data_IF_215082825721
#
_entry.id   IF_215082825721
#
_cell.length_a   1.000
_cell.length_b   1.000
_cell.length_c   1.000
_cell.angle_alpha   90.00
_cell.angle_beta   90.00
_cell.angle_gamma   90.00
#
_symmetry.space_group_name_H-M   'P 1'
#
loop_
_entity.id
_entity.type
_entity.pdbx_description
1 polymer ?
#
# COMPACT_ATOMS: atom_id res chain seq x y z
N UNK A 1 14.88 -6.20 1.95
CA UNK A 1 12.81 -5.50 1.72
C UNK A 1 13.14 -4.41 1.86
N UNK A 2 13.19 -3.55 1.16
CA UNK A 2 12.64 -1.76 1.28
C UNK A 2 11.31 -1.62 1.07
N UNK A 3 10.98 -0.27 2.10
CA UNK A 3 9.97 0.03 1.84
C UNK A 3 9.86 0.96 0.90
N UNK A 4 8.98 0.57 -0.24
CA UNK A 4 8.57 0.99 -2.03
C UNK A 4 9.09 -0.09 -2.99
N UNK A 5 9.69 -1.11 -2.55
CA UNK A 5 10.17 -2.35 -3.44
C UNK A 5 8.34 -2.75 -3.74
N UNK A 6 8.34 -2.77 -5.20
CA UNK A 6 6.94 -3.43 -5.48
C UNK A 6 7.06 -4.86 -5.97
N UNK A 7 5.92 -5.31 -5.68
CA UNK A 7 5.90 -6.74 -5.72
C UNK A 7 4.90 -7.34 -7.16
N UNK A 8 5.22 -7.66 -7.99
CA UNK A 8 4.63 -8.40 -9.40
C UNK A 8 3.72 -9.38 -9.27
N UNK A 9 2.88 -9.54 -9.07
CA UNK A 9 1.95 -10.66 -8.92
C UNK A 9 1.54 -11.48 -10.23
N UNK A 10 1.62 -12.53 -10.54
CA UNK A 10 0.33 -13.34 -11.36
C UNK A 10 -0.21 -14.62 -11.24
N UNK A 11 -1.47 -13.96 -10.80
CA UNK A 11 -2.56 -15.10 -10.55
C UNK A 11 -2.51 -15.74 -11.12
N UNK A 12 -3.61 -17.04 -10.73
CA UNK A 12 -3.40 -18.20 -11.52
C UNK A 12 -5.01 -18.42 -11.81
N UNK A 13 -5.75 -17.30 -10.96
CA UNK A 13 -7.57 -17.60 -10.84
C UNK A 13 -7.89 -17.37 -12.33
N UNK A 14 -9.15 -17.41 -12.33
CA UNK A 14 -9.94 -16.72 -13.69
C UNK A 14 -9.99 -15.74 -14.22
N UNK A 15 -10.37 -14.53 -12.91
CA UNK A 15 -10.22 -13.15 -13.01
C UNK A 15 -8.86 -12.88 -13.32
N UNK A 16 -7.68 -13.47 -13.03
CA UNK A 16 -6.26 -12.82 -13.01
C UNK A 16 -5.93 -13.42 -14.82
N UNK A 17 -6.39 -14.15 -15.49
CA UNK A 17 -6.23 -14.82 -16.61
C UNK A 17 -7.13 -13.54 -18.00
N UNK A 18 -8.32 -12.86 -17.46
CA UNK A 18 -9.18 -12.13 -17.55
C UNK A 18 -8.65 -10.98 -18.07
N UNK A 19 -7.92 -10.59 -16.98
CA UNK A 19 -6.85 -9.55 -16.74
C UNK A 19 -5.83 -9.52 -17.35
N UNK A 20 -4.89 -10.50 -17.37
CA UNK A 20 -3.71 -10.31 -18.08
C UNK A 20 -4.05 -10.20 -19.45
N UNK A 21 -4.84 -11.06 -20.07
CA UNK A 21 -5.71 -10.97 -21.77
C UNK A 21 -5.28 -9.31 -21.70
N UNK A 22 -6.67 -8.82 -21.30
CA UNK A 22 -7.09 -7.54 -21.22
C UNK A 22 -6.23 -6.43 -21.51
N UNK A 23 -5.25 -6.35 -20.10
CA UNK A 23 -3.74 -5.87 -20.13
C UNK A 23 -2.65 -5.62 -21.42
N UNK A 24 -2.61 -7.40 -22.34
CA UNK A 24 -2.14 -7.11 -23.32
C UNK A 24 -1.66 -6.15 -24.59
N UNK A 25 -2.80 -4.89 -24.46
CA UNK A 25 -3.36 -3.83 -25.42
C UNK A 25 -2.18 -3.27 -25.05
N UNK A 26 -1.88 -2.89 -23.42
CA UNK A 26 -0.97 -1.47 -23.13
C UNK A 26 0.55 -2.22 -22.73
N UNK A 27 0.75 -3.58 -22.85
CA UNK A 27 2.08 -4.72 -22.80
C UNK A 27 2.05 -5.27 -23.34
N UNK A 28 2.57 -6.34 -24.13
CA UNK A 28 2.49 -7.87 -24.93
C UNK A 28 2.67 -9.29 -24.05
N UNK A 29 3.76 -8.66 -23.47
CA UNK A 29 4.34 -9.18 -22.30
C UNK A 29 3.98 -9.70 -21.07
N UNK A 30 2.81 -8.93 -20.63
CA UNK A 30 2.55 -8.81 -19.65
C UNK A 30 1.93 -10.63 -18.91
N UNK A 31 2.71 -10.66 -17.31
CA UNK A 31 2.92 -11.56 -16.83
C UNK A 31 1.53 -11.42 -15.19
N UNK A 32 1.92 -9.88 -14.66
CA UNK A 32 1.29 -9.93 -13.96
C UNK A 32 -0.51 -9.15 -13.53
N UNK A 33 -1.14 -10.59 -13.26
CA UNK A 33 -2.14 -9.49 -13.05
C UNK A 33 -2.51 -8.47 -11.34
N UNK A 34 -1.47 -8.23 -10.55
CA UNK A 34 -1.78 -7.67 -9.24
C UNK A 34 -0.82 -7.57 -8.94
N UNK A 35 -0.33 -5.94 -8.41
CA UNK A 35 0.98 -5.63 -7.62
C UNK A 35 0.49 -4.80 -6.58
N UNK A 36 1.82 -5.42 -5.49
CA UNK A 36 1.54 -4.64 -4.26
C UNK A 36 3.05 -3.79 -3.50
N UNK A 37 3.02 -3.05 -2.62
CA UNK A 37 3.73 -2.43 -1.87
C UNK A 37 4.68 -2.41 -1.06
N UNK A 38 5.68 -2.69 -0.69
CA UNK A 38 6.04 -3.32 0.53
C UNK A 38 6.71 -1.94 1.56
N UNK A 39 5.87 -2.36 2.20
CA UNK A 39 6.42 -1.64 3.35
C UNK A 39 7.31 -2.56 4.57
N UNK A 40 8.61 -3.25 3.79
CA UNK A 40 9.36 -3.72 4.47
C UNK A 40 9.64 -4.69 5.61
N UNK A 41 9.47 -5.66 5.81
CA UNK A 41 9.95 -7.04 6.38
C UNK A 41 9.10 -7.91 6.09
N UNK A 42 8.54 -8.19 4.99
CA UNK A 42 7.97 -9.11 4.49
C UNK A 42 6.02 -8.70 4.40
N UNK A 43 6.12 -7.60 5.34
CA UNK A 43 4.49 -7.40 5.01
C UNK A 43 4.67 -6.11 3.29
N UNK A 44 3.46 -6.20 2.89
CA UNK A 44 2.95 -5.70 1.88
C UNK A 44 1.53 -5.08 2.26
N UNK A 45 1.17 -3.95 1.60
CA UNK A 45 -0.21 -3.12 1.64
C UNK A 45 -0.52 -3.01 -0.09
N UNK A 46 -1.87 -3.95 -0.11
CA UNK A 46 -2.51 -4.13 -1.62
C UNK A 46 -3.73 -3.77 -1.44
N UNK A 47 -4.81 -3.72 -2.63
CA UNK A 47 -5.65 -3.07 -2.92
C UNK A 47 -6.66 -4.51 -3.51
N UNK A 48 -7.37 -5.11 -2.81
CA UNK A 48 -8.58 -6.50 -3.58
C UNK A 48 -9.95 -6.13 -3.15
N UNK A 49 -10.68 -6.71 -4.18
CA UNK A 49 -12.24 -6.43 -4.63
C UNK A 49 -12.85 -6.89 -3.04
N UNK A 50 -12.59 -7.71 -2.32
CA UNK A 50 -12.73 -8.21 -1.34
C UNK A 50 -12.69 -7.47 -0.18
N UNK A 51 -11.55 -6.75 0.15
CA UNK A 51 -11.15 -5.47 1.50
C UNK A 51 -10.76 -4.27 1.10
N UNK A 52 -10.45 -4.00 0.06
CA UNK A 52 -10.26 -2.41 -0.69
C UNK A 52 -8.35 -2.46 0.07
N UNK A 53 -8.07 -1.49 0.62
CA UNK A 53 -6.57 -1.67 1.13
C UNK A 53 -6.49 -2.30 2.58
N UNK A 54 -5.66 -3.05 2.08
CA UNK A 54 -5.35 -4.08 3.65
C UNK A 54 -3.58 -4.17 3.62
N UNK A 55 -3.24 -4.62 4.61
CA UNK A 55 -2.12 -5.62 4.89
C UNK A 55 -2.11 -6.89 4.41
N UNK A 56 -1.04 -7.87 3.53
CA UNK A 56 -0.72 -8.74 3.64
C UNK A 56 0.83 -9.16 3.84
N UNK A 57 1.21 -10.88 3.73
CA UNK A 57 2.12 -11.32 4.18
C UNK A 57 3.31 -11.62 3.07
N UNK A 58 4.30 -11.67 2.61
CA UNK A 58 4.88 -12.14 1.52
C UNK A 58 4.35 -13.85 1.36
N UNK A 59 4.75 -14.59 2.79
CA UNK A 59 4.73 -16.02 2.85
C UNK A 59 2.91 -16.48 2.40
N UNK A 60 2.00 -15.20 2.66
CA UNK A 60 0.44 -15.30 2.01
C UNK A 60 0.57 -15.30 0.91
N UNK A 61 1.30 -14.31 -0.05
CA UNK A 61 0.99 -14.03 -1.63
C UNK A 61 1.90 -15.27 -2.05
N UNK A 62 3.38 -15.96 -1.77
CA UNK A 62 3.80 -17.08 -2.30
C UNK A 62 3.14 -18.42 -2.35
N UNK A 63 2.16 -18.51 -1.73
CA UNK A 63 0.97 -19.39 -1.28
C UNK A 63 0.28 -19.25 -2.55
N UNK A 64 -0.65 -18.16 -2.30
CA UNK A 64 -1.53 -17.75 -2.77
C UNK A 64 -1.56 -17.81 -4.73
N UNK A 65 -0.10 -17.77 -5.22
CA UNK A 65 0.23 -17.09 -6.50
C UNK A 65 1.08 -18.38 -6.89
N UNK A 66 1.74 -18.90 -5.99
CA UNK A 66 2.85 -20.77 -6.34
C UNK A 66 3.94 -20.29 -6.21
N UNK A 67 4.52 -19.36 -6.15
CA UNK A 67 5.89 -18.61 -6.17
C UNK A 67 5.72 -17.59 -7.13
N UNK A 68 4.48 -17.39 -7.91
CA UNK A 68 4.46 -16.78 -9.59
C UNK A 68 4.70 -15.00 -9.24
N UNK A 69 5.77 -14.71 -8.52
CA UNK A 69 5.78 -13.37 -8.48
C UNK A 69 7.56 -12.65 -8.50
N UNK A 70 7.38 -11.61 -9.19
CA UNK A 70 8.83 -10.62 -8.54
C UNK A 70 9.01 -9.38 -8.63
N UNK A 71 9.88 -8.66 -7.70
CA UNK A 71 9.74 -7.72 -7.41
C UNK A 71 11.12 -6.77 -7.96
N UNK A 72 10.71 -5.64 -7.93
CA UNK A 72 11.22 -4.56 -8.72
C UNK A 72 11.40 -3.29 -7.47
N UNK A 73 12.61 -2.51 -7.73
CA UNK A 73 13.00 -1.51 -6.69
C UNK A 73 13.26 -0.36 -7.37
N UNK A 74 12.81 0.83 -7.41
CA UNK A 74 13.22 1.75 -7.77
C UNK A 74 14.48 2.37 -7.58
N UNK A 75 15.36 2.77 -8.36
CA UNK A 75 17.39 3.04 -7.85
C UNK A 75 16.57 4.53 -7.32
N UNK A 76 15.94 4.98 -6.62
CA UNK A 76 15.82 6.26 -5.34
C UNK A 76 16.07 5.15 -4.12
N UNK A 77 15.47 4.58 -4.28
CA UNK A 77 15.23 3.53 -2.64
C UNK A 77 16.44 2.35 -2.84
N UNK A 78 17.31 3.21 -1.93
CA UNK A 78 18.86 2.23 -2.01
C UNK A 78 19.01 1.63 -0.93
N UNK A 79 18.61 2.35 0.29
CA UNK A 79 18.45 1.78 2.16
C UNK A 79 17.72 2.41 2.82
N UNK A 80 17.50 1.53 4.05
CA UNK A 80 16.68 1.99 4.82
C UNK A 80 17.19 3.27 5.56
N UNK A 81 16.19 4.27 5.13
CA UNK A 81 16.50 5.93 5.70
C UNK A 81 15.31 6.89 5.31
N UNK A 82 14.92 8.20 5.09
CA UNK A 82 14.14 8.79 5.14
C UNK A 82 13.24 8.75 3.81
N UNK A 83 13.71 8.42 3.00
CA UNK A 83 12.92 7.99 1.16
C UNK A 83 11.69 6.71 1.61
N UNK A 84 12.62 6.00 2.40
CA UNK A 84 11.56 4.73 2.64
C UNK A 84 10.90 4.62 3.63
N UNK A 85 11.23 5.64 4.68
CA UNK A 85 10.05 6.36 5.76
C UNK A 85 9.04 6.70 5.03
N UNK A 86 9.25 7.92 4.31
CA UNK A 86 8.71 8.58 3.52
C UNK A 86 7.17 7.83 2.51
N UNK A 87 8.23 6.54 2.30
CA UNK A 87 7.20 5.89 1.23
C UNK A 87 6.38 5.02 1.75
N UNK A 88 7.11 4.51 3.17
CA UNK A 88 6.04 3.93 4.29
C UNK A 88 4.75 4.52 5.14
N UNK A 89 5.28 5.77 5.12
CA UNK A 89 3.59 6.72 5.52
C UNK A 89 3.14 7.09 4.07
N UNK A 90 3.40 6.97 3.09
CA UNK A 90 2.74 7.29 1.94
C UNK A 90 1.99 6.61 1.68
N UNK A 91 2.27 5.65 1.59
CA UNK A 91 1.31 4.35 1.50
C UNK A 91 0.46 3.26 2.60
N UNK A 92 0.69 3.66 4.03
CA UNK A 92 0.01 3.54 4.84
C UNK A 92 -0.88 4.76 5.03
N UNK A 93 -1.13 5.68 4.18
CA UNK A 93 -1.76 6.71 4.17
C UNK A 93 -3.25 6.30 3.90
N UNK A 94 -3.15 5.06 2.37
CA UNK A 94 -4.33 4.96 2.02
C UNK A 94 -5.03 3.58 2.74
N UNK A 95 -4.40 3.43 4.09
CA UNK A 95 -5.32 2.06 4.38
C UNK A 95 -6.51 2.24 4.75
N UNK A 96 -7.20 1.14 4.45
CA UNK A 96 -8.48 0.40 4.84
C UNK A 96 -9.73 1.50 3.34
N UNK A 97 -9.15 2.12 2.51
CA UNK A 97 -9.64 2.85 1.41
C UNK A 97 -10.49 0.89 0.90
N UNK A 98 -11.45 1.96 0.33
CA UNK A 98 -12.24 0.77 -0.53
C UNK A 98 -11.54 0.53 -1.89
N UNK A 99 -11.68 -0.70 -2.53
CA UNK A 99 -11.52 -1.06 -3.89
C UNK A 99 -11.94 0.05 -5.12
N UNK A 100 -11.56 -0.01 -6.10
CA UNK A 100 -11.63 1.38 -7.18
C UNK A 100 -12.35 0.09 -7.95
N UNK A 101 -13.84 0.41 -8.34
CA UNK A 101 -14.64 -0.66 -8.81
C UNK A 101 -14.56 -0.19 -10.43
N UNK A 102 -14.44 1.03 -10.35
CA UNK A 102 -14.02 2.70 -11.97
C UNK A 102 -12.68 1.94 -12.03
N UNK A 103 -12.56 1.07 -13.16
CA UNK A 103 -11.16 0.58 -13.41
C UNK A 103 -11.02 1.74 -14.73
N UNK A 104 -9.38 2.34 -14.69
CA UNK A 104 -9.45 3.69 -15.69
C UNK A 104 -10.28 5.10 -15.15
N UNK A 105 -11.29 4.69 -14.58
CA UNK A 105 -12.22 6.39 -14.45
C UNK A 105 -10.91 7.92 -14.15
N UNK A 106 -11.60 8.62 -13.80
CA UNK A 106 -10.90 9.73 -13.49
C UNK A 106 -10.00 9.54 -11.91
N UNK A 107 -9.90 8.48 -11.40
CA UNK A 107 -9.67 8.55 -10.18
C UNK A 107 -10.41 8.56 -8.97
N UNK A 108 -9.97 8.52 -7.55
CA UNK A 108 -10.70 9.40 -6.61
C UNK A 108 -9.68 9.33 -5.03
N UNK A 109 -9.78 10.07 -3.70
CA UNK A 109 -9.68 9.93 -2.88
C UNK A 109 -9.57 8.86 -1.60
N UNK A 110 -10.84 7.48 -2.04
CA UNK A 110 -11.36 7.47 -1.03
C UNK A 110 -11.18 5.98 -1.43
N UNK A 111 -11.14 5.07 -2.77
CA UNK A 111 -10.86 3.77 -3.32
C UNK A 111 -9.53 3.70 -3.84
N UNK A 112 -8.80 2.54 -4.23
CA UNK A 112 -7.84 2.49 -5.48
C UNK A 112 -7.96 0.82 -5.63
N UNK A 113 -7.41 0.72 -6.81
CA UNK A 113 -7.32 -0.40 -7.45
C UNK A 113 -5.35 -0.59 -7.18
N UNK A 114 -4.93 -2.10 -7.47
CA UNK A 114 -3.85 -2.70 -7.04
C UNK A 114 -2.64 -1.36 -7.03
N UNK A 115 -2.56 -1.28 -8.84
CA UNK A 115 -1.68 -0.35 -9.25
C UNK A 115 -1.91 1.14 -8.80
N UNK A 116 -3.32 1.79 -8.92
CA UNK A 116 -2.96 2.88 -8.20
C UNK A 116 -2.71 3.11 -7.08
N UNK A 117 -3.14 2.08 -6.26
CA UNK A 117 -2.33 2.64 -4.84
C UNK A 117 -0.78 2.37 -4.49
N UNK A 118 -0.08 1.77 -5.42
CA UNK A 118 1.30 1.28 -5.74
C UNK A 118 1.68 3.20 -6.79
N UNK A 119 0.80 3.35 -7.47
CA UNK A 119 0.81 5.03 -8.04
C UNK A 119 0.42 6.07 -7.18
N UNK A 120 -0.44 5.85 -6.86
CA UNK A 120 -0.95 7.16 -5.33
C UNK A 120 0.41 7.31 -3.85
N UNK A 121 1.12 6.31 -3.87
CA UNK A 121 2.01 6.14 -2.36
C UNK A 121 3.05 6.46 -3.10
N UNK A 122 3.69 6.37 -4.49
CA UNK A 122 4.81 6.82 -5.26
C UNK A 122 5.08 8.44 -4.83
N UNK A 123 3.58 9.03 -5.74
CA UNK A 123 3.50 9.91 -6.06
C UNK A 123 3.22 11.19 -4.60
N UNK A 124 2.41 10.08 -3.61
CA UNK A 124 2.45 11.06 -2.32
C UNK A 124 3.81 11.06 -1.82
N UNK A 125 4.71 10.62 -2.00
CA UNK A 125 6.20 10.26 -1.76
C UNK A 125 7.08 11.62 -2.65
N UNK A 126 6.40 11.97 -3.66
CA UNK A 126 7.04 12.90 -4.51
C UNK A 126 7.84 12.07 -5.24
N UNK A 127 7.94 11.22 -5.43
CA UNK A 127 8.76 10.23 -6.22
C UNK A 127 7.77 9.84 -7.73
N UNK A 128 8.28 10.05 -8.99
CA UNK A 128 7.36 10.34 -10.49
C UNK A 128 8.33 8.71 -10.68
N UNK A 129 7.35 7.62 -11.05
CA UNK A 129 7.44 6.62 -11.52
C UNK A 129 6.68 6.22 -12.54
N UNK A 130 6.07 6.95 -13.29
CA UNK A 130 5.39 6.92 -14.35
C UNK A 130 4.97 7.86 -15.29
N UNK A 131 5.50 8.09 -16.14
CA UNK A 131 5.72 9.42 -16.91
C UNK A 131 4.68 9.90 -17.29
N UNK A 132 4.38 11.13 -17.13
CA UNK A 132 2.84 12.02 -17.35
C UNK A 132 1.46 11.23 -17.53
N UNK A 133 1.80 10.11 -16.57
CA UNK A 133 0.43 8.87 -16.27
C UNK A 133 0.15 8.93 -15.00
N UNK A 134 -1.54 9.90 -14.82
CA UNK A 134 -1.74 9.32 -13.60
C UNK A 134 -2.41 8.22 -12.77
N UNK A 135 -2.19 8.06 -11.41
CA UNK A 135 -2.44 6.78 -10.65
C UNK A 135 -3.48 6.13 -11.15
N UNK A 136 -4.76 6.97 -11.52
CA UNK A 136 -5.85 5.99 -11.78
C UNK A 136 -5.91 5.07 -13.28
N UNK A 137 -5.00 5.77 -13.93
CA UNK A 137 -4.41 5.21 -14.96
C UNK A 137 -3.67 3.89 -15.39
N UNK A 138 -2.78 3.64 -14.11
CA UNK A 138 -1.61 2.55 -13.89
C UNK A 138 -2.12 1.47 -13.74
N UNK A 139 -1.76 0.44 -14.57
CA UNK A 139 -1.76 -1.00 -14.34
C UNK A 139 -0.90 -1.90 -13.94
N UNK A 140 -1.13 -3.20 -13.87
CA UNK A 140 0.35 -4.44 -13.66
C UNK A 140 0.90 -4.17 -15.25
N UNK A 141 0.31 -4.22 -16.13
CA UNK A 141 1.14 -4.22 -17.58
C UNK A 141 2.36 -3.04 -17.16
N UNK A 142 1.93 -1.47 -16.68
CA UNK A 142 3.07 -0.81 -16.71
C UNK A 142 4.23 -1.10 -15.79
N UNK A 143 4.03 -1.69 -14.46
CA UNK A 143 5.22 -2.13 -14.22
C UNK A 143 5.35 -3.48 -14.64
N UNK A 144 5.20 -4.26 -15.31
CA UNK A 144 5.92 -5.17 -15.89
C UNK A 144 6.98 -4.88 -16.50
N UNK A 145 6.31 -3.43 -17.93
CA UNK A 145 7.26 -3.03 -18.80
C UNK A 145 8.15 -2.31 -17.84
N UNK A 146 8.27 -1.91 -16.57
CA UNK A 146 9.32 -1.06 -15.84
C UNK A 146 10.34 -2.46 -15.32
N UNK A 147 10.30 -3.56 -14.89
CA UNK A 147 10.60 -4.50 -14.55
C UNK A 147 11.27 -5.46 -15.83
N UNK A 148 10.69 -5.25 -16.68
CA UNK A 148 11.60 -6.09 -18.28
C UNK A 148 12.71 -4.77 -18.65
N UNK A 149 12.20 -3.50 -18.73
CA UNK A 149 13.25 -2.53 -19.24
C UNK A 149 14.29 -1.93 -18.29
N UNK A 150 13.96 -2.15 -17.04
CA UNK A 150 15.08 -1.61 -15.90
C UNK A 150 15.91 -0.39 -15.70
N UNK A 151 14.89 0.40 -16.55
CA UNK A 151 15.68 2.16 -16.27
C UNK A 151 16.04 2.77 -15.34
N UNK A 152 14.73 2.87 -14.72
CA UNK A 152 14.83 3.41 -13.26
C UNK A 152 15.16 2.35 -12.54
N UNK A 153 14.95 1.20 -12.61
CA UNK A 153 13.99 -0.08 -11.64
C UNK A 153 15.61 -1.03 -11.35
N UNK A 154 15.45 -1.68 -10.63
CA UNK A 154 16.31 -2.72 -10.49
C UNK A 154 15.70 -4.37 -9.76
N UNK A 155 15.91 -5.03 -10.30
CA UNK A 155 15.48 -6.74 -9.73
C UNK A 155 16.09 -6.81 -8.45
N UNK A 156 15.02 -7.09 -7.25
CA UNK A 156 15.50 -7.28 -6.22
C UNK A 156 14.89 -9.08 -5.58
N UNK A 157 14.30 -9.72 -6.50
CA UNK A 157 13.52 -10.87 -6.62
C UNK A 157 14.49 -11.96 -5.66
N UNK A 158 15.52 -11.90 -5.92
CA UNK A 158 16.65 -12.80 -5.24
C UNK A 158 16.53 -12.50 -3.87
N UNK A 159 16.62 -10.82 -3.10
CA UNK A 159 16.56 -10.70 -1.76
C UNK A 159 15.22 -10.84 -0.98
N UNK A 160 14.37 -11.05 -1.86
CA UNK A 160 13.24 -11.87 -1.20
C UNK A 160 13.27 -13.17 -1.01
N UNK A 161 13.12 -14.18 -2.01
CA UNK A 161 13.46 -15.47 -2.29
C UNK A 161 14.08 -15.95 -0.71
N UNK A 162 15.35 -14.99 -0.59
CA UNK A 162 16.17 -15.42 0.55
C UNK A 162 15.78 -15.56 1.83
N UNK A 163 14.75 -14.28 1.90
CA UNK A 163 14.08 -14.08 3.32
C UNK A 163 12.97 -14.95 3.46
N UNK A 164 12.21 -15.21 2.12
CA UNK A 164 10.82 -16.11 2.31
C UNK A 164 11.41 -17.05 3.21
N UNK A 165 12.29 -18.09 2.57
CA UNK A 165 12.86 -18.96 3.30
C UNK A 165 12.86 -18.66 5.21
N UNK A 166 13.67 -17.88 5.29
CA UNK A 166 13.26 -17.44 7.15
C UNK A 166 12.11 -16.97 7.33
N UNK A 167 11.25 -16.29 6.35
CA UNK A 167 9.63 -16.10 7.12
C UNK A 167 9.02 -17.71 7.29
N UNK A 168 9.69 -18.68 6.60
CA UNK A 168 8.24 -19.73 6.33
C UNK A 168 9.09 -20.79 7.71
N UNK A 169 10.57 -20.36 8.37
CA UNK A 169 11.01 -21.07 9.28
C UNK A 169 10.46 -19.96 10.47
N UNK A 170 10.09 -18.86 10.36
CA UNK A 170 9.90 -18.23 11.82
C UNK A 170 8.36 -17.64 11.57
N UNK A 171 7.12 -18.76 11.26
CA UNK A 171 6.23 -18.16 10.16
C UNK A 171 5.25 -17.11 11.61
N UNK A 172 5.39 -17.87 12.92
CA UNK A 172 4.43 -17.10 13.89
C UNK A 172 5.13 -15.59 14.15
N UNK A 173 6.19 -15.44 14.12
CA UNK A 173 6.87 -14.47 14.75
C UNK A 173 6.39 -13.25 13.71
N UNK A 174 6.54 -13.17 12.09
CA UNK A 174 6.05 -12.62 10.90
C UNK A 174 4.41 -12.37 11.29
N UNK A 175 3.76 -13.37 11.47
CA UNK A 175 2.23 -13.71 11.59
C UNK A 175 1.61 -12.89 12.63
N UNK A 176 1.97 -12.75 13.41
CA UNK A 176 1.71 -12.05 15.26
C UNK A 176 2.36 -10.50 14.95
N UNK A 177 3.19 -10.16 14.63
CA UNK A 177 3.83 -8.70 13.62
C UNK A 177 3.19 -7.86 12.87
N UNK A 178 2.65 -8.45 11.67
CA UNK A 178 1.94 -8.43 10.51
C UNK A 178 0.18 -8.19 11.50
N UNK A 179 -0.10 -9.38 12.42
CA UNK A 179 -1.58 -8.85 12.85
C UNK A 179 -1.46 -8.08 14.05
N UNK A 180 -0.38 -7.90 14.72
CA UNK A 180 -0.50 -6.33 15.69
C UNK A 180 -0.50 -5.13 14.86
N UNK A 181 0.42 -5.11 13.79
CA UNK A 181 0.26 -4.28 13.08
C UNK A 181 -0.96 -3.71 12.54
N UNK A 182 -1.62 -4.73 11.51
CA UNK A 182 -3.00 -4.52 11.09
C UNK A 182 -4.36 -4.05 11.77
N UNK A 183 -3.84 -5.21 13.52
CA UNK A 183 -4.75 -4.50 14.31
C UNK A 183 -4.85 -3.53 14.94
N UNK A 184 -3.60 -2.69 15.11
CA UNK A 184 -3.14 -1.12 15.21
C UNK A 184 -4.30 -0.46 14.41
N UNK A 185 -3.97 -0.47 13.38
CA UNK A 185 -4.32 0.15 12.29
C UNK A 185 -5.76 0.06 12.29
N UNK A 186 -6.92 -1.02 11.97
CA UNK A 186 -8.01 -0.99 12.04
C UNK A 186 -8.60 -0.84 13.39
N UNK A 187 -7.86 -0.46 14.44
CA UNK A 187 -8.51 -0.01 15.61
C UNK A 187 -8.55 1.32 15.69
N UNK A 188 -7.49 2.12 15.06
CA UNK A 188 -7.53 3.63 14.58
C UNK A 188 -8.30 4.29 13.82
N UNK A 189 -8.98 3.17 12.70
CA UNK A 189 -10.28 3.62 11.96
C UNK A 189 -11.28 3.02 12.35
N UNK A 190 -11.33 2.45 13.39
CA UNK A 190 -12.34 2.39 14.04
C UNK A 190 -13.36 3.63 15.17
N UNK A 191 -11.78 3.70 16.12
CA UNK A 191 -12.11 4.58 16.68
C UNK A 191 -12.24 6.60 16.10
N UNK A 192 -11.68 6.60 15.09
CA UNK A 192 -11.91 7.85 14.17
C UNK A 192 -13.35 8.34 14.90
N UNK A 193 -14.70 8.13 14.30
CA UNK A 193 -15.36 8.70 14.36
C UNK A 193 -15.42 9.11 15.79
N UNK A 194 -15.51 8.06 16.78
CA UNK A 194 -15.84 7.91 18.35
C UNK A 194 -15.25 9.12 18.71
N UNK A 195 -13.80 9.50 18.45
CA UNK A 195 -12.82 10.37 18.95
C UNK A 195 -13.72 11.54 18.62
N UNK A 196 -13.82 11.77 17.20
CA UNK A 196 -14.39 13.19 16.75
C UNK A 196 -15.43 13.37 17.16
N UNK A 197 -16.68 12.57 17.42
CA UNK A 197 -18.09 12.77 18.23
C UNK A 197 -17.52 13.43 19.97
N UNK A 198 -16.43 12.82 20.49
CA UNK A 198 -16.03 13.28 21.90
C UNK A 198 -15.41 14.41 21.47
N UNK A 199 -14.80 15.01 20.66
CA UNK A 199 -13.98 16.19 20.78
C UNK A 199 -15.05 17.16 20.42
N UNK A 200 -16.02 17.16 19.11
CA UNK A 200 -17.35 17.66 19.21
C UNK A 200 -18.06 18.25 20.14
N UNK A 201 -18.51 17.01 21.35
CA UNK A 201 -19.31 17.52 22.43
C UNK A 201 -18.14 18.32 23.47
N UNK A 202 -16.59 18.17 23.39
CA UNK A 202 -16.18 19.01 24.51
C UNK A 202 -15.81 20.45 23.76
N UNK A 203 -16.27 20.73 22.69
CA UNK A 203 -16.05 21.97 22.17
C UNK A 203 -17.72 22.95 22.14
N UNK A 204 -18.52 21.93 22.51
CA UNK A 204 -19.74 22.78 22.78
C UNK A 204 -20.52 22.38 24.52
N UNK A 205 -19.20 22.28 25.31
CA UNK A 205 -18.97 22.55 26.35
C UNK A 205 -18.68 23.92 26.99
N UNK A 206 -18.02 23.80 28.52
CA UNK A 206 -17.45 24.53 29.03
C UNK A 206 -16.20 25.17 28.45
N UNK A 207 -15.66 26.29 28.71
CA UNK A 207 -14.37 27.01 28.61
C UNK A 207 -13.09 25.78 28.64
N UNK A 208 -13.43 25.14 29.93
CA UNK A 208 -12.28 23.97 29.91
C UNK A 208 -12.72 22.80 29.09
N UNK A 209 -13.63 22.38 28.65
CA UNK A 209 -13.81 20.80 27.76
C UNK A 209 -13.35 21.65 26.53
N UNK A 210 -13.80 22.66 25.73
CA UNK A 210 -13.10 23.90 24.72
C UNK A 210 -11.64 23.63 24.96
N UNK A 211 -11.04 24.17 25.76
CA UNK A 211 -9.29 24.01 25.78
C UNK A 211 -8.96 22.73 26.07
N UNK A 212 -9.97 21.63 26.89
CA UNK A 212 -9.47 20.23 26.70
C UNK A 212 -9.16 19.85 24.87
N UNK A 213 -10.29 20.08 24.06
CA UNK A 213 -10.96 19.94 22.93
C UNK A 213 -9.71 20.04 21.97
N UNK A 214 -9.02 21.90 22.45
CA UNK A 214 -8.00 22.26 21.67
C UNK A 214 -6.55 21.42 21.57
N UNK A 215 -6.16 21.19 22.90
CA UNK A 215 -4.87 19.96 23.33
C UNK A 215 -5.18 18.53 22.56
N UNK A 216 -6.53 18.68 22.65
CA UNK A 216 -6.37 17.28 21.70
C UNK A 216 -6.51 16.88 20.07
N UNK A 217 -6.69 18.85 19.58
CA UNK A 217 -6.64 18.66 18.18
C UNK A 217 -4.81 19.06 18.23
N UNK A 218 -4.48 19.80 18.92
CA UNK A 218 -2.96 19.80 18.76
C UNK A 218 -2.00 18.69 18.93
N UNK A 219 -2.31 18.20 19.95
CA UNK A 219 -1.70 16.16 19.99
C UNK A 219 -1.91 15.51 18.38
N UNK A 220 -2.96 15.53 18.33
CA UNK A 220 -3.75 15.08 16.89
C UNK A 220 -2.46 15.37 15.79
N UNK A 221 -2.35 16.38 15.32
CA UNK A 221 -1.68 17.66 14.16
C UNK A 221 -0.28 17.00 13.96
N UNK A 222 -0.07 17.15 15.27
CA UNK A 222 1.99 16.65 15.77
C UNK A 222 1.84 15.10 15.22
N UNK A 223 1.55 14.34 14.64
CA UNK A 223 1.49 13.08 14.21
C UNK A 223 2.29 12.45 13.17
N UNK A 224 2.89 11.83 13.06
CA UNK A 224 3.65 11.35 12.25
C UNK A 224 2.93 10.34 10.84
N UNK A 225 1.91 9.93 11.13
CA UNK A 225 1.13 8.81 10.51
C UNK A 225 -0.10 9.71 10.43
N UNK A 226 -0.66 10.08 9.62
CA UNK A 226 -1.79 10.93 8.59
C UNK A 226 -2.79 9.07 7.96
N UNK A 227 -4.24 9.28 8.12
CA UNK A 227 -4.71 8.88 7.11
C UNK A 227 -5.60 9.10 6.56
N UNK A 228 -6.05 8.75 4.92
CA UNK A 228 -6.78 9.37 3.97
C UNK A 228 -8.68 9.49 4.84
N UNK A 229 -8.83 8.73 5.93
CA UNK A 229 -10.24 9.01 6.50
C UNK A 229 -10.05 10.01 7.47
N UNK A 230 -9.10 10.43 7.92
CA UNK A 230 -9.17 11.45 9.36
C UNK A 230 -9.03 12.99 9.15
N UNK A 231 -9.72 13.33 9.58
CA UNK A 231 -10.41 14.79 8.98
C UNK A 231 -9.25 16.12 10.32
N UNK A 232 -8.75 15.60 10.72
CA UNK A 232 -7.69 16.63 11.92
C UNK A 232 -6.51 15.85 12.17
N UNK A 233 -5.96 15.24 11.23
CA UNK A 233 -4.24 14.33 11.48
C UNK A 233 -3.46 15.30 10.45
#
# INVERSE_FOLDING_TARGET
MLAGDVLLVGGEGKVSKSLLAAQKVIYSKVTSSHVEFSLGDGVFIHSTNDKGVHLTLLLDEDIACNGNWRVIRHKSVSEVGEVTDNLQKSAMYYFAQDYNKVFMGSGNEHSSFCSELVAKAYERANISIMEGKAPSKVTPAHFDKLADELVDWVDVTQEYKSILSDMKENEFVYRMAAQMLSFTMVRRKRHEPIRNAMIQKLESGSESSQETAKKIKEMLAQRELSFWHEKNS
#
